data_IF_592648960268
#
_entry.id   IF_592648960268
#
_cell.length_a   1.000
_cell.length_b   1.000
_cell.length_c   1.000
_cell.angle_alpha   90.00
_cell.angle_beta   90.00
_cell.angle_gamma   90.00
#
_symmetry.space_group_name_H-M   'P 1'
#
loop_
_entity.id
_entity.type
_entity.pdbx_description
1 polymer ?
#
# COMPACT_ATOMS: atom_id res chain seq x y z
N UNK A 1 -5.70 -27.00 1.61
CA UNK A 1 -4.38 -26.38 2.08
C UNK A 1 -4.84 -25.25 2.67
N UNK A 2 -3.89 -25.19 3.50
CA UNK A 2 -4.23 -24.48 4.74
C UNK A 2 -4.00 -22.71 4.06
N UNK A 3 -5.44 -22.32 5.06
CA UNK A 3 -6.06 -20.51 5.08
C UNK A 3 -4.51 -19.99 5.31
N UNK A 4 -3.80 -19.40 4.65
CA UNK A 4 -3.13 -17.85 4.76
C UNK A 4 -3.88 -16.70 5.38
N UNK A 5 -3.74 -16.02 6.56
CA UNK A 5 -4.23 -14.94 7.08
C UNK A 5 -2.87 -13.59 6.52
N UNK A 6 -3.89 -12.88 5.67
CA UNK A 6 -3.42 -11.48 5.51
C UNK A 6 -3.56 -10.46 6.30
N UNK A 7 -2.61 -9.66 6.90
CA UNK A 7 -3.27 -8.46 7.68
C UNK A 7 -2.99 -7.46 6.94
N UNK A 8 -4.05 -6.59 6.82
CA UNK A 8 -3.75 -5.22 6.17
C UNK A 8 -3.90 -5.18 4.45
N UNK A 9 -5.16 -4.21 4.11
CA UNK A 9 -5.89 -4.37 2.52
C UNK A 9 -5.09 -2.97 1.91
N UNK A 10 -3.55 -2.79 2.34
CA UNK A 10 -3.24 -2.10 1.33
C UNK A 10 -2.14 -2.38 0.10
N UNK A 11 -1.67 -1.91 -0.73
CA UNK A 11 -0.99 -2.20 -1.87
C UNK A 11 -0.04 -3.71 -1.51
N UNK A 12 0.42 -3.88 -0.47
CA UNK A 12 1.19 -4.85 -0.58
C UNK A 12 0.82 -5.73 -0.32
N UNK A 13 -0.64 -6.00 0.83
CA UNK A 13 -1.57 -7.17 1.63
C UNK A 13 -2.50 -7.43 -0.01
N UNK A 14 -2.68 -6.75 -0.34
CA UNK A 14 -3.14 -6.92 -1.93
C UNK A 14 -3.09 -7.51 -2.66
N UNK A 15 -1.56 -7.26 -3.34
CA UNK A 15 -0.67 -7.87 -3.96
C UNK A 15 -0.27 -9.23 -3.15
N UNK A 16 0.24 -9.40 -2.41
CA UNK A 16 0.31 -10.68 -1.31
C UNK A 16 -0.81 -11.94 -1.43
N UNK A 17 -2.48 -10.95 -1.28
CA UNK A 17 -3.41 -12.12 -1.20
C UNK A 17 -3.68 -12.53 -2.69
N UNK A 18 -3.59 -11.24 -4.00
CA UNK A 18 -3.25 -12.15 -5.33
C UNK A 18 -2.80 -13.13 -5.34
N UNK A 19 -1.24 -12.80 -4.86
CA UNK A 19 -0.08 -13.82 -5.67
C UNK A 19 -0.75 -14.85 -4.69
N UNK A 20 -0.73 -15.19 -3.13
CA UNK A 20 -1.31 -16.63 -2.79
C UNK A 20 -2.60 -17.32 -3.46
N UNK A 21 -3.89 -16.47 -4.07
CA UNK A 21 -5.15 -16.95 -4.25
C UNK A 21 -4.78 -17.39 -5.82
N UNK A 22 -3.57 -17.25 -6.29
CA UNK A 22 -3.26 -17.53 -7.86
C UNK A 22 -2.95 -18.64 -7.80
N UNK A 23 -2.06 -19.29 -6.82
CA UNK A 23 -1.11 -20.66 -6.39
C UNK A 23 -2.58 -21.21 -5.90
N UNK A 24 -3.89 -21.04 -6.05
CA UNK A 24 -4.62 -22.05 -5.25
C UNK A 24 -4.74 -21.75 -3.60
N UNK A 25 -4.27 -21.04 -2.99
CA UNK A 25 -4.12 -20.84 -1.93
C UNK A 25 -5.28 -19.97 -0.84
N UNK A 26 -5.81 -20.55 -0.10
CA UNK A 26 -7.50 -19.32 0.57
C UNK A 26 -6.81 -18.51 1.23
N UNK A 27 -7.37 -17.38 1.43
CA UNK A 27 -6.63 -16.21 2.18
C UNK A 27 -7.67 -15.65 3.05
N UNK A 28 -7.42 -15.50 4.33
CA UNK A 28 -8.08 -14.81 5.20
C UNK A 28 -8.01 -12.90 5.02
N UNK A 29 -8.30 -12.62 4.63
CA UNK A 29 -7.93 -10.91 4.20
C UNK A 29 -8.79 -10.01 5.57
N UNK A 30 -7.56 -9.37 6.49
CA UNK A 30 -7.97 -8.95 7.30
C UNK A 30 -7.52 -7.26 7.86
N UNK A 31 -9.12 -6.49 7.20
CA UNK A 31 -8.92 -5.04 7.10
C UNK A 31 -9.45 -4.09 7.97
N UNK A 32 -8.96 -3.36 8.71
CA UNK A 32 -9.94 -2.85 10.09
C UNK A 32 -11.07 -2.03 9.88
N UNK A 33 -10.30 -1.09 8.20
CA UNK A 33 -11.50 -0.52 7.86
C UNK A 33 -12.92 -1.03 7.31
N UNK A 34 -14.23 -0.43 7.43
CA UNK A 34 -14.34 1.03 7.90
C UNK A 34 -14.40 1.22 9.49
N UNK A 35 -14.54 -0.26 10.30
CA UNK A 35 -14.74 -0.45 11.20
C UNK A 35 -13.90 0.63 12.54
N UNK A 36 -12.53 0.67 12.37
CA UNK A 36 -11.76 1.79 12.66
C UNK A 36 -10.85 2.42 11.79
N UNK A 37 -10.99 3.62 12.10
CA UNK A 37 -10.41 4.63 10.90
C UNK A 37 -9.06 4.66 11.05
N UNK A 38 -8.14 5.33 10.26
CA UNK A 38 -6.91 5.51 10.14
C UNK A 38 -6.96 6.89 9.59
N UNK A 39 -5.84 7.75 10.09
CA UNK A 39 -5.68 9.18 9.67
C UNK A 39 -5.55 9.55 8.45
N UNK A 40 -4.79 8.60 8.08
CA UNK A 40 -4.39 8.73 6.41
C UNK A 40 -5.37 7.91 5.48
N UNK A 41 -6.46 7.58 5.56
CA UNK A 41 -7.17 7.17 4.65
C UNK A 41 -8.54 7.81 4.63
N UNK A 42 -8.97 8.23 3.78
CA UNK A 42 -10.19 8.60 3.39
C UNK A 42 -11.70 7.51 2.77
N UNK A 43 -11.26 6.74 2.60
CA UNK A 43 -12.30 5.45 2.36
C UNK A 43 -12.01 4.26 2.71
N UNK A 44 -12.66 3.49 2.43
CA UNK A 44 -12.92 1.87 2.66
C UNK A 44 -12.19 0.77 1.27
N UNK A 45 -11.74 1.56 0.88
CA UNK A 45 -11.21 0.95 -1.09
C UNK A 45 -10.39 0.30 -0.18
N UNK A 46 -9.55 -0.94 -1.03
CA UNK A 46 -8.06 -1.60 -0.42
C UNK A 46 -7.28 -0.38 -1.40
N UNK A 47 -5.99 -0.42 -0.94
CA UNK A 47 -4.96 -0.22 -1.79
C UNK A 47 -5.07 1.28 -1.94
N UNK A 48 -5.69 1.92 -1.14
CA UNK A 48 -5.85 3.63 -1.37
C UNK A 48 -4.68 4.35 -1.02
N UNK A 49 -4.10 5.24 -2.09
CA UNK A 49 -2.68 5.80 -2.31
C UNK A 49 -3.17 7.56 -1.19
N UNK A 50 -2.41 7.04 -0.33
CA UNK A 50 -2.71 8.04 0.73
C UNK A 50 -2.07 9.46 0.80
N UNK A 51 -0.89 9.26 -0.16
CA UNK A 51 0.03 10.61 -0.04
C UNK A 51 0.28 11.08 -1.61
N UNK A 52 0.50 9.99 -2.83
CA UNK A 52 0.53 10.63 -3.92
C UNK A 52 -0.37 9.62 -5.11
N UNK A 53 -0.58 9.76 -6.02
CA UNK A 53 -1.21 9.24 -6.92
C UNK A 53 0.42 8.76 -8.10
N UNK A 54 1.25 9.35 -8.06
CA UNK A 54 2.44 8.42 -8.88
C UNK A 54 3.03 7.48 -7.76
N UNK A 55 3.44 6.34 -8.83
CA UNK A 55 4.02 4.96 -8.55
C UNK A 55 5.37 5.30 -8.93
N UNK A 56 6.28 6.68 -9.28
CA UNK A 56 7.33 7.05 -9.31
C UNK A 56 7.67 6.73 -10.82
N UNK A 57 9.22 6.12 -11.04
CA UNK A 57 9.25 6.44 -12.77
C UNK A 57 8.85 4.94 -13.10
N UNK A 58 8.32 4.81 -14.40
CA UNK A 58 8.19 3.84 -15.58
C UNK A 58 9.26 3.45 -16.71
N UNK A 59 9.99 4.22 -16.54
CA UNK A 59 11.30 4.15 -17.16
C UNK A 59 12.00 2.72 -17.27
N UNK A 60 12.63 1.97 -17.88
CA UNK A 60 13.13 1.23 -18.05
C UNK A 60 14.47 1.42 -17.72
N UNK A 61 14.89 2.34 -17.82
CA UNK A 61 16.65 2.70 -17.31
C UNK A 61 16.99 3.10 -16.64
N UNK A 62 15.93 2.83 -15.07
CA UNK A 62 16.26 2.78 -13.38
C UNK A 62 15.67 1.47 -13.07
N UNK A 63 16.36 1.79 -11.56
CA UNK A 63 15.68 0.69 -11.17
C UNK A 63 14.38 0.61 -10.32
N UNK A 64 13.58 1.50 -10.19
CA UNK A 64 12.12 1.94 -10.14
C UNK A 64 10.99 1.02 -11.26
N UNK A 65 11.91 1.74 -12.54
CA UNK A 65 10.89 1.34 -13.78
C UNK A 65 11.01 -0.46 -13.54
N UNK A 66 12.78 -0.60 -13.79
CA UNK A 66 12.82 -2.24 -13.86
C UNK A 66 12.48 -3.33 -12.49
N UNK A 67 12.07 -3.00 -11.38
CA UNK A 67 11.21 -3.23 -10.37
C UNK A 67 9.59 -3.53 -11.43
N UNK A 68 9.20 -2.35 -11.38
CA UNK A 68 7.99 -2.38 -11.82
C UNK A 68 7.70 -3.99 -13.24
N UNK A 69 8.59 -3.61 -13.83
CA UNK A 69 8.82 -4.52 -14.93
C UNK A 69 8.55 -6.52 -14.62
N UNK A 70 9.31 -6.20 -13.61
CA UNK A 70 9.59 -7.58 -12.35
C UNK A 70 8.08 -8.09 -12.16
N UNK A 71 7.30 -7.20 -11.49
CA UNK A 71 6.19 -7.39 -10.99
C UNK A 71 5.16 -7.56 -12.14
N UNK A 72 5.37 -6.72 -13.41
CA UNK A 72 4.64 -7.10 -14.36
C UNK A 72 4.51 -9.03 -15.12
N UNK A 73 5.87 -8.92 -15.19
CA UNK A 73 6.29 -10.01 -15.49
C UNK A 73 5.29 -11.68 -14.40
N UNK A 74 5.54 -10.77 -13.21
CA UNK A 74 5.05 -11.77 -12.27
C UNK A 74 3.51 -11.67 -11.75
N UNK A 75 2.99 -11.06 -13.25
CA UNK A 75 1.35 -11.01 -12.96
C UNK A 75 0.56 -10.36 -12.01
N UNK A 76 1.16 -9.21 -11.50
CA UNK A 76 1.01 -8.51 -10.34
C UNK A 76 -0.41 -7.82 -10.59
N UNK A 77 -1.25 -7.71 -9.27
CA UNK A 77 -2.55 -7.01 -9.79
C UNK A 77 -2.13 -5.50 -9.45
N UNK A 78 -1.51 -5.40 -8.63
CA UNK A 78 -1.09 -3.42 -8.30
C UNK A 78 -0.67 -3.31 -9.75
N UNK A 79 0.45 -3.36 -10.37
CA UNK A 79 0.65 -3.33 -11.71
C UNK A 79 -0.09 -3.52 -12.55
N UNK A 80 -0.95 -4.47 -12.67
CA UNK A 80 -2.16 -4.83 -13.75
C UNK A 80 -3.30 -3.32 -13.82
N UNK A 81 -3.71 -3.17 -12.33
CA UNK A 81 -4.37 -1.72 -11.92
C UNK A 81 -3.75 -0.55 -12.13
N UNK A 82 -2.25 -0.39 -12.48
CA UNK A 82 -2.21 0.91 -12.37
C UNK A 82 -1.76 1.17 -13.79
N UNK A 83 -1.63 0.11 -14.57
CA UNK A 83 -1.07 0.22 -16.11
C UNK A 83 -2.61 0.70 -16.97
N UNK A 84 -3.48 -0.28 -16.42
CA UNK A 84 -5.02 0.64 -16.80
C UNK A 84 -5.87 1.41 -16.18
N UNK A 85 -4.98 2.08 -15.38
CA UNK A 85 -6.18 3.38 -15.26
C UNK A 85 -5.02 4.48 -15.18
N UNK A 86 -3.68 4.73 -15.63
CA UNK A 86 -2.64 5.48 -16.01
C UNK A 86 -2.89 6.35 -16.55
N UNK A 87 -2.23 7.67 -16.17
CA UNK A 87 -3.05 9.36 -16.77
C UNK A 87 -1.64 9.69 -17.10
N UNK A 88 -1.61 10.65 -17.96
CA UNK A 88 -0.73 11.22 -18.29
C UNK A 88 0.60 12.06 -16.98
N UNK A 89 1.74 11.36 -17.04
CA UNK A 89 2.38 12.04 -16.09
C UNK A 89 4.55 11.82 -16.68
N UNK A 90 4.38 11.91 -18.05
CA UNK A 90 5.73 12.22 -18.41
C UNK A 90 6.23 10.74 -18.25
N UNK A 91 7.27 10.88 -17.45
CA UNK A 91 8.35 9.60 -17.39
C UNK A 91 7.77 8.83 -15.92
N UNK A 92 7.17 9.58 -15.12
CA UNK A 92 6.54 8.91 -14.04
C UNK A 92 5.13 7.71 -14.35
N UNK A 93 4.52 6.58 -13.86
CA UNK A 93 3.48 6.09 -13.87
C UNK A 93 2.62 6.89 -12.45
N UNK A 94 1.73 7.57 -13.31
CA UNK A 94 0.63 8.12 -12.37
C UNK A 94 -0.39 7.98 -12.66
N UNK A 95 -1.79 7.49 -11.64
CA UNK A 95 -2.99 6.67 -12.08
C UNK A 95 -4.13 7.59 -11.34
N UNK A 96 -5.33 7.60 -11.74
CA UNK A 96 -6.25 8.05 -11.29
C UNK A 96 -6.82 7.02 -9.95
N UNK A 97 -6.52 7.93 -9.02
CA UNK A 97 -6.54 7.27 -7.34
C UNK A 97 -7.91 6.09 -7.09
N UNK A 98 -9.41 6.50 -7.78
CA UNK A 98 -10.24 6.24 -6.85
C UNK A 98 -10.51 5.30 -8.12
N UNK A 99 -10.40 5.02 -9.69
CA UNK A 99 -10.47 3.83 -10.76
C UNK A 99 -9.29 2.75 -10.29
N UNK A 100 -7.91 3.37 -9.64
CA UNK A 100 -7.08 2.17 -9.57
C UNK A 100 -7.01 1.19 -7.67
N UNK A 101 -7.88 2.02 -7.30
CA UNK A 101 -8.18 1.30 -5.86
C UNK A 101 -9.70 0.50 -5.98
N UNK A 102 -10.89 1.03 -6.50
CA UNK A 102 -11.89 0.63 -6.84
C UNK A 102 -11.57 -1.14 -7.77
N UNK A 103 -10.88 -1.04 -8.91
CA UNK A 103 -10.37 -2.46 -9.64
C UNK A 103 -9.57 -3.01 -8.17
N UNK A 104 -8.46 -2.89 -7.58
CA UNK A 104 -7.96 -3.98 -6.82
C UNK A 104 -9.67 -4.53 -5.90
N UNK A 105 -9.75 -3.29 -5.42
CA UNK A 105 -11.11 -4.04 -4.34
C UNK A 105 -12.29 -4.73 -5.01
N UNK A 106 -12.57 -4.85 -6.08
CA UNK A 106 -13.88 -5.47 -6.61
C UNK A 106 -12.58 -6.53 -6.70
N UNK A 107 -11.61 -6.53 -7.45
CA UNK A 107 -11.15 -8.34 -7.61
C UNK A 107 -10.83 -8.78 -6.50
N UNK A 108 -10.34 -8.43 -5.38
CA UNK A 108 -10.14 -9.12 -4.15
C UNK A 108 -11.21 -10.03 -3.44
N UNK A 109 -12.37 -8.60 -3.52
CA UNK A 109 -13.43 -9.20 -2.78
C UNK A 109 -14.18 -9.82 -3.30
N UNK A 110 -14.58 -9.94 -4.64
CA UNK A 110 -15.12 -10.99 -5.43
C UNK A 110 -14.63 -12.16 -6.27
N UNK A 111 -13.01 -12.69 -5.67
CA UNK A 111 -12.32 -13.99 -5.56
C UNK A 111 -12.98 -14.86 -4.46
N UNK A 112 -13.60 -16.02 -5.15
CA UNK A 112 -13.96 -17.08 -4.67
C UNK A 112 -12.63 -17.71 -3.45
N UNK A 113 -11.76 -17.26 -3.29
CA UNK A 113 -10.93 -18.02 -2.33
C UNK A 113 -10.32 -17.00 -1.14
N UNK A 114 -10.94 -15.29 -1.23
CA UNK A 114 -10.84 -14.52 0.03
C UNK A 114 -12.09 -14.18 0.60
N UNK A 115 -11.55 -14.61 1.88
CA UNK A 115 -12.46 -14.00 3.29
C UNK A 115 -12.08 -12.46 3.33
N UNK A 116 -12.94 -11.34 3.51
CA UNK A 116 -12.28 -10.19 3.75
C UNK A 116 -13.11 -9.84 5.11
N UNK A 117 -12.44 -10.02 6.17
CA UNK A 117 -12.87 -9.80 7.62
C UNK A 117 -12.79 -8.23 7.94
N UNK A 118 -13.60 -7.12 8.32
CA UNK A 118 -13.68 -6.02 8.64
C UNK A 118 -13.10 -5.76 9.96
N UNK A 119 -11.83 -5.84 10.68
CA UNK A 119 -11.61 -5.77 12.07
C UNK A 119 -10.18 -5.40 12.57
N UNK A 120 -10.25 -4.78 13.25
CA UNK A 120 -8.76 -4.55 14.12
C UNK A 120 -8.25 -6.13 14.18
N UNK A 121 -7.18 -6.23 14.14
CA UNK A 121 -5.95 -6.99 14.52
C UNK A 121 -5.22 -6.51 15.89
N UNK A 122 -5.25 -7.33 17.04
CA UNK A 122 -4.56 -6.65 18.07
C UNK A 122 -3.80 -7.79 18.72
N UNK A 123 -3.59 -8.58 17.99
CA UNK A 123 -2.53 -9.76 18.39
C UNK A 123 -2.59 -10.77 16.93
N UNK A 124 -1.21 -11.31 17.16
CA UNK A 124 -0.52 -12.01 15.91
C UNK A 124 -1.90 -13.22 15.63
N UNK A 125 -1.94 -13.09 14.41
CA UNK A 125 -2.47 -14.73 14.06
C UNK A 125 -1.88 -15.47 14.30
N UNK A 126 -2.86 -16.98 14.58
CA UNK A 126 -2.12 -18.66 14.33
C UNK A 126 -1.86 -18.90 12.99
N UNK A 127 -1.08 -19.27 13.26
CA UNK A 127 -0.46 -20.59 11.37
C UNK A 127 0.25 -19.31 10.50
N UNK A 128 0.25 -19.61 9.41
CA UNK A 128 0.85 -18.67 8.60
C UNK A 128 0.12 -17.36 8.23
N UNK A 129 0.71 -16.06 8.26
CA UNK A 129 0.35 -14.90 8.34
C UNK A 129 1.59 -14.05 7.66
N UNK A 130 0.85 -12.79 6.77
CA UNK A 130 1.41 -11.79 6.31
C UNK A 130 1.39 -10.87 7.56
N UNK A 131 1.37 -9.84 7.50
CA UNK A 131 1.52 -8.53 8.30
C UNK A 131 1.76 -7.37 7.15
N UNK A 132 0.92 -6.89 6.63
CA UNK A 132 1.37 -5.89 5.68
C UNK A 132 0.54 -4.52 5.89
N UNK A 133 0.62 -4.50 7.26
CA UNK A 133 -0.49 -2.92 7.75
C UNK A 133 0.19 -2.02 7.25
N UNK A 134 2.02 -1.86 7.14
CA UNK A 134 2.32 -0.63 6.59
C UNK A 134 2.54 0.05 7.95
N UNK A 135 3.32 1.82 7.66
CA UNK A 135 3.71 2.63 8.65
C UNK A 135 2.65 3.23 9.37
N UNK A 136 1.09 2.55 9.18
CA UNK A 136 -0.17 3.29 10.32
C UNK A 136 -0.37 1.92 10.99
N UNK A 137 0.56 0.69 11.19
CA UNK A 137 -0.04 -0.46 12.26
C UNK A 137 -0.57 0.54 12.98
N UNK A 138 -1.66 -0.17 14.26
CA UNK A 138 -2.53 0.07 15.17
C UNK A 138 -1.07 -0.01 15.93
N UNK A 139 -1.40 0.72 17.21
CA UNK A 139 -0.55 0.48 18.34
C UNK A 139 -0.65 -0.81 18.95
N UNK A 140 -1.92 -1.57 19.10
CA UNK A 140 -2.05 -2.48 19.73
C UNK A 140 -1.18 -3.98 18.91
N UNK A 141 -1.19 -3.65 17.63
CA UNK A 141 -0.98 -4.54 16.69
C UNK A 141 0.66 -4.76 16.59
N UNK A 142 1.19 -2.93 16.38
CA UNK A 142 2.67 -2.65 16.90
C UNK A 142 2.92 -3.50 18.39
N UNK A 143 2.71 -3.25 19.36
CA UNK A 143 2.86 -3.71 20.79
C UNK A 143 2.76 -5.16 20.29
N UNK A 144 1.57 -6.44 20.03
CA UNK A 144 1.83 -7.59 19.85
C UNK A 144 3.21 -8.04 19.02
N UNK A 145 3.41 -7.11 17.62
CA UNK A 145 4.57 -7.24 16.91
C UNK A 145 5.84 -7.49 17.68
N UNK A 146 6.16 -6.09 18.61
CA UNK A 146 7.15 -5.73 19.39
C UNK A 146 7.59 -7.43 20.26
N UNK A 147 6.19 -7.76 20.69
CA UNK A 147 6.55 -8.63 21.84
C UNK A 147 7.01 -9.76 21.96
N UNK A 148 6.54 -10.54 20.23
CA UNK A 148 6.59 -11.06 19.84
C UNK A 148 8.20 -11.51 19.44
N UNK A 149 8.84 -10.40 18.42
CA UNK A 149 10.10 -10.18 17.94
C UNK A 149 11.32 -9.88 19.23
N UNK A 150 10.53 -9.60 19.88
CA UNK A 150 11.86 -8.97 21.22
C UNK A 150 12.52 -7.81 20.54
N UNK A 151 12.40 -6.92 19.75
CA UNK A 151 13.00 -5.86 18.89
C UNK A 151 12.35 -4.57 19.69
N UNK A 152 13.78 -4.19 20.08
CA UNK A 152 13.52 -2.70 21.23
C UNK A 152 13.51 -0.99 20.35
N UNK A 153 13.38 -1.53 18.70
CA UNK A 153 13.62 -0.64 17.97
C UNK A 153 12.16 -0.68 16.75
N UNK A 154 11.21 -0.52 17.19
CA UNK A 154 10.15 -0.64 16.23
C UNK A 154 9.62 1.10 16.16
N UNK A 155 10.31 1.61 14.74
CA UNK A 155 10.02 2.86 14.00
C UNK A 155 9.12 2.83 13.14
N UNK A 156 7.82 3.27 13.49
CA UNK A 156 6.98 3.45 12.29
C UNK A 156 7.19 4.91 12.12
N UNK A 157 7.38 5.64 10.90
CA UNK A 157 7.24 6.97 9.92
C UNK A 157 6.33 7.47 9.65
N UNK A 158 5.72 8.59 9.65
CA UNK A 158 4.54 9.02 8.58
C UNK A 158 4.96 9.09 7.60
N UNK A 159 4.02 8.69 6.79
CA UNK A 159 4.36 8.93 5.26
C UNK A 159 3.72 10.06 4.26
N UNK A 160 3.12 10.46 5.54
CA UNK A 160 2.13 12.02 5.22
C UNK A 160 3.45 12.72 5.08
N UNK A 161 3.50 13.48 3.57
CA UNK A 161 4.42 14.74 2.84
C UNK A 161 4.07 15.81 4.00
N UNK A 162 4.70 16.71 4.71
CA UNK A 162 4.31 17.70 5.62
C UNK A 162 3.86 18.46 4.28
N UNK A 163 2.43 19.38 5.22
CA UNK A 163 1.98 20.10 4.00
C UNK A 163 2.29 21.46 4.74
N UNK A 164 2.86 22.83 4.32
CA UNK A 164 2.79 23.95 5.16
C UNK A 164 2.46 24.89 4.03
N UNK A 165 2.14 26.20 4.74
CA UNK A 165 1.61 27.40 3.63
C UNK A 165 3.12 28.10 3.15
N UNK A 166 2.16 28.20 1.90
CA UNK A 166 3.22 29.08 1.02
C UNK A 166 3.59 30.20 1.59
N UNK A 167 3.28 31.06 2.47
CA UNK A 167 3.06 32.10 3.19
C UNK A 167 4.28 31.99 4.41
N UNK A 168 4.23 30.82 5.20
CA UNK A 168 4.83 30.69 5.51
C UNK A 168 6.17 30.23 6.10
N UNK A 169 6.97 30.38 4.74
CA UNK A 169 7.64 30.15 3.87
C UNK A 169 8.93 31.25 4.04
N UNK A 170 10.23 31.15 4.57
CA UNK A 170 11.02 32.19 4.76
C UNK A 170 12.44 31.91 3.55
N UNK A 171 11.66 32.74 2.47
CA UNK A 171 12.39 33.02 0.82
C UNK A 171 13.86 33.19 1.39
N UNK A 172 13.92 34.13 2.10
CA UNK A 172 15.48 34.37 2.75
C UNK A 172 16.68 33.36 2.93
N UNK A 173 16.07 31.83 3.19
CA UNK A 173 16.68 31.10 3.88
C UNK A 173 15.70 29.77 2.96
N UNK A 174 15.13 29.70 1.96
CA UNK A 174 14.53 28.74 1.11
C UNK A 174 14.47 29.75 -0.47
N UNK A 175 14.87 28.61 -1.44
CA UNK A 175 15.10 28.86 -2.78
C UNK A 175 14.40 27.91 -3.65
N UNK A 176 13.27 28.62 -4.59
CA UNK A 176 13.22 27.47 -5.87
C UNK A 176 14.12 26.42 -6.27
N UNK A 177 14.07 25.20 -6.54
CA UNK A 177 14.80 24.42 -7.29
C UNK A 177 14.01 23.16 -7.64
N UNK A 178 13.83 22.38 -8.69
CA UNK A 178 14.10 21.54 -9.15
C UNK A 178 14.65 20.52 -8.74
N UNK A 179 14.46 18.92 -8.67
CA UNK A 179 15.31 17.87 -8.65
C UNK A 179 15.77 17.59 -10.42
N UNK A 180 16.75 17.62 -10.30
CA UNK A 180 17.85 17.47 -11.13
C UNK A 180 17.79 18.44 -12.59
N UNK A 181 17.71 19.22 -11.87
CA UNK A 181 17.20 20.88 -12.96
C UNK A 181 16.57 20.61 -14.04
N UNK A 182 16.04 20.16 -13.47
CA UNK A 182 14.42 20.03 -14.78
C UNK A 182 13.56 20.87 -14.12
N UNK A 183 13.62 22.09 -14.89
CA UNK A 183 12.90 23.48 -14.51
C UNK A 183 11.70 23.29 -15.43
#
# INVERSE_FOLDING_TARGET
MEQVTVVGAGLAGCEATWQLVKRNIPVRLIEMRPKKESPAFHTDRFAELVCSNSLRSNAMNNAVGILKEELRQMDSLIMKSADMHAVPAGSALAVDRETFSQYITDTIKNHPLVEVVNEEMTVLPEGPCIIATGPLTSDSLAKAIHDFTSEDTFHFYDAAAPIIEKDSIDFSKAYYKSRYDKG
#
